data_IF_421000167848
#
_entry.id   IF_421000167848
#
_cell.length_a   1.000
_cell.length_b   1.000
_cell.length_c   1.000
_cell.angle_alpha   90.00
_cell.angle_beta   90.00
_cell.angle_gamma   90.00
#
_symmetry.space_group_name_H-M   'P 1'
#
loop_
_entity.id
_entity.type
_entity.pdbx_description
1 polymer ?
#
# COMPACT_ATOMS: atom_id res chain seq x y z
N UNK A 1 -1.54 -2.71 -34.17
CA UNK A 1 -2.39 -1.88 -34.06
C UNK A 1 -3.12 -2.07 -32.24
N UNK A 2 -2.58 -1.25 -31.98
CA UNK A 2 -2.07 -0.43 -30.06
C UNK A 2 -3.21 -1.07 -29.38
N UNK A 3 -3.63 -2.30 -28.73
CA UNK A 3 -4.31 -2.59 -27.45
C UNK A 3 -4.00 -1.92 -26.47
N UNK A 4 -4.62 -0.35 -26.02
CA UNK A 4 -4.08 0.46 -24.58
C UNK A 4 -3.80 -0.03 -23.41
N UNK A 5 -2.21 -0.43 -23.53
CA UNK A 5 -1.99 -0.77 -21.50
C UNK A 5 -3.27 0.04 -20.73
N UNK A 6 -3.61 1.33 -21.21
CA UNK A 6 -4.65 1.80 -19.72
C UNK A 6 -5.92 1.58 -20.05
N UNK A 7 -6.50 0.88 -20.88
CA UNK A 7 -7.72 0.11 -20.90
C UNK A 7 -7.60 -1.19 -19.62
N UNK A 8 -6.87 -1.86 -19.70
CA UNK A 8 -6.54 -3.39 -18.88
C UNK A 8 -6.37 -3.22 -17.36
N UNK A 9 -5.76 -1.50 -16.89
CA UNK A 9 -5.85 -1.68 -15.83
C UNK A 9 -7.12 -0.48 -14.61
N UNK A 10 -8.05 -0.63 -15.95
CA UNK A 10 -9.37 -0.18 -15.04
C UNK A 10 -10.47 -1.23 -15.09
N UNK A 11 -10.37 -2.39 -15.96
CA UNK A 11 -10.83 -3.17 -16.02
C UNK A 11 -10.44 -4.64 -15.28
N UNK A 12 -8.99 -4.60 -15.15
CA UNK A 12 -8.49 -5.20 -13.82
C UNK A 12 -8.95 -4.79 -12.61
N UNK A 13 -8.54 -3.46 -12.03
CA UNK A 13 -9.25 -3.08 -10.96
C UNK A 13 -10.20 -3.31 -10.27
N UNK A 14 -11.80 -3.14 -11.53
CA UNK A 14 -12.85 -3.63 -11.40
C UNK A 14 -13.16 -4.81 -10.73
N UNK A 15 -12.59 -6.30 -11.89
CA UNK A 15 -12.65 -7.48 -11.96
C UNK A 15 -11.45 -8.12 -10.45
N UNK A 16 -10.70 -7.65 -10.20
CA UNK A 16 -9.99 -8.22 -8.91
C UNK A 16 -10.19 -7.38 -7.61
N UNK A 17 -10.85 -6.83 -7.92
CA UNK A 17 -10.88 -5.88 -6.46
C UNK A 17 -11.97 -4.57 -6.36
N UNK A 18 -12.88 -4.96 -7.49
CA UNK A 18 -14.33 -4.63 -6.86
C UNK A 18 -14.21 -2.66 -7.00
N UNK A 19 -13.02 -1.91 -7.38
CA UNK A 19 -12.60 -0.55 -7.69
C UNK A 19 -13.24 0.29 -8.85
N UNK A 20 -14.19 0.69 -8.89
CA UNK A 20 -15.09 1.24 -9.83
C UNK A 20 -14.92 3.30 -10.14
N UNK A 21 -13.88 2.97 -11.16
CA UNK A 21 -12.92 4.26 -11.65
C UNK A 21 -14.14 4.86 -12.09
N UNK A 22 -14.74 6.48 -12.30
CA UNK A 22 -15.43 7.11 -13.04
C UNK A 22 -14.99 7.40 -14.40
N UNK A 23 -14.09 8.14 -14.62
CA UNK A 23 -13.00 8.45 -14.92
C UNK A 23 -11.40 7.47 -16.00
N UNK A 24 -10.86 7.46 -16.60
CA UNK A 24 -9.49 6.83 -16.46
C UNK A 24 -8.62 7.86 -15.84
N UNK A 25 -8.63 8.71 -15.44
CA UNK A 25 -7.70 9.70 -14.98
C UNK A 25 -8.06 9.40 -12.83
N UNK A 26 -9.23 9.04 -12.55
CA UNK A 26 -9.17 8.98 -11.80
C UNK A 26 -8.00 8.50 -10.97
N UNK A 27 -7.40 9.01 -9.48
CA UNK A 27 -6.54 8.63 -8.95
C UNK A 27 -7.15 7.45 -7.75
N UNK A 28 -6.39 6.41 -7.71
CA UNK A 28 -6.76 5.63 -6.76
C UNK A 28 -5.66 5.67 -5.64
N UNK A 29 -6.21 5.69 -4.43
CA UNK A 29 -5.55 6.07 -2.72
C UNK A 29 -6.06 4.70 -1.97
N UNK A 30 -5.11 4.15 -1.72
CA UNK A 30 -5.22 2.60 -0.81
C UNK A 30 -4.81 3.69 0.68
N UNK A 31 -5.84 3.21 1.32
CA UNK A 31 -5.41 3.60 3.13
C UNK A 31 -5.43 2.30 3.92
N UNK A 32 -3.62 2.44 3.74
CA UNK A 32 -3.50 1.22 4.81
C UNK A 32 -3.46 1.62 6.21
N UNK A 33 -3.16 0.57 7.10
CA UNK A 33 -2.48 1.68 8.78
C UNK A 33 -3.06 0.42 9.57
N UNK A 34 -2.44 0.23 10.96
CA UNK A 34 -2.30 -0.46 12.12
C UNK A 34 -4.27 -0.52 12.38
N UNK A 35 -4.96 -1.39 13.50
CA UNK A 35 -5.96 -1.32 14.09
C UNK A 35 -5.88 -0.23 14.81
N UNK A 36 -6.90 0.60 15.19
CA UNK A 36 -7.15 1.68 16.37
C UNK A 36 -6.32 2.96 15.94
N UNK A 37 -5.39 3.19 14.55
CA UNK A 37 -4.84 4.24 14.54
C UNK A 37 -5.50 5.44 14.12
N UNK A 38 -6.90 5.67 14.00
CA UNK A 38 -7.93 6.44 13.33
C UNK A 38 -7.81 6.38 11.88
N UNK A 39 -7.76 5.39 11.46
CA UNK A 39 -7.86 5.01 9.94
C UNK A 39 -9.25 5.33 9.16
N UNK A 40 -10.23 4.47 9.85
CA UNK A 40 -11.74 5.13 9.56
C UNK A 40 -11.83 6.38 9.64
N UNK A 41 -11.32 7.22 10.94
CA UNK A 41 -11.58 8.56 10.89
C UNK A 41 -10.79 9.42 9.63
N UNK A 42 -9.70 9.08 9.50
CA UNK A 42 -8.90 9.72 7.96
C UNK A 42 -9.70 9.04 6.66
N UNK A 43 -10.38 8.12 6.83
CA UNK A 43 -11.21 7.81 5.62
C UNK A 43 -12.53 8.78 5.56
N UNK A 44 -12.63 8.81 6.69
CA UNK A 44 -14.48 9.93 6.75
C UNK A 44 -13.70 11.26 6.46
N UNK A 45 -12.69 11.86 6.84
CA UNK A 45 -12.17 13.18 6.62
C UNK A 45 -11.70 13.15 5.32
N UNK A 46 -11.33 12.10 4.35
CA UNK A 46 -10.99 13.01 3.30
C UNK A 46 -12.60 12.21 2.00
N UNK A 47 -13.38 11.78 2.23
CA UNK A 47 -14.60 11.40 1.45
C UNK A 47 -15.85 12.05 2.23
N UNK A 48 -15.84 12.29 3.31
CA UNK A 48 -17.30 13.04 3.48
C UNK A 48 -18.16 11.81 3.85
N UNK A 49 -19.44 12.26 3.48
CA UNK A 49 -20.73 11.52 3.03
C UNK A 49 -20.64 10.57 1.49
N UNK A 50 -19.41 10.61 0.52
CA UNK A 50 -19.35 10.13 -0.67
C UNK A 50 -18.63 8.96 -0.55
N UNK A 51 -19.13 7.65 0.11
CA UNK A 51 -19.01 5.98 0.66
C UNK A 51 -20.01 5.08 0.05
N UNK A 52 -19.07 4.07 -0.32
CA UNK A 52 -20.00 2.96 -0.12
C UNK A 52 -19.19 1.78 0.47
N UNK A 53 -19.91 0.87 0.92
CA UNK A 53 -19.51 -0.02 1.54
C UNK A 53 -19.80 -1.66 1.01
N UNK A 54 -19.39 -2.63 0.61
CA UNK A 54 -19.22 -4.04 -0.13
C UNK A 54 -18.77 -5.09 0.52
N UNK A 55 -17.92 -6.16 0.03
CA UNK A 55 -17.04 -6.89 0.77
C UNK A 55 -15.98 -7.26 -0.70
N UNK A 56 -14.93 -7.82 -0.22
CA UNK A 56 -14.04 -7.83 -1.41
C UNK A 56 -14.17 -9.17 -2.37
N UNK A 57 -13.90 -9.47 -2.89
CA UNK A 57 -14.27 -10.42 -4.17
C UNK A 57 -14.02 -11.76 -3.35
N UNK A 58 -14.86 -12.64 -3.33
CA UNK A 58 -14.77 -13.91 -2.57
C UNK A 58 -14.42 -13.82 -1.64
N UNK A 59 -14.39 -13.00 -0.50
CA UNK A 59 -14.21 -13.26 0.60
C UNK A 59 -15.05 -12.13 1.62
N UNK A 60 -15.01 -12.54 2.82
CA UNK A 60 -16.20 -12.18 3.78
C UNK A 60 -15.13 -10.72 4.56
N UNK A 61 -14.55 -10.40 3.93
CA UNK A 61 -14.02 -8.98 4.73
C UNK A 61 -14.70 -8.11 3.99
N UNK A 62 -15.20 -6.93 4.44
CA UNK A 62 -15.52 -5.96 4.12
C UNK A 62 -14.77 -4.59 3.47
N UNK A 63 -15.47 -4.48 2.43
CA UNK A 63 -14.51 -3.50 1.78
C UNK A 63 -15.22 -1.87 1.67
N UNK A 64 -14.36 -1.05 1.94
CA UNK A 64 -15.11 0.25 2.16
C UNK A 64 -14.16 1.27 1.18
N UNK A 65 -15.02 1.52 0.67
CA UNK A 65 -14.26 2.66 -0.79
C UNK A 65 -15.49 3.82 -0.54
N UNK A 66 -14.66 5.12 -1.09
CA UNK A 66 -15.47 6.68 -1.03
C UNK A 66 -14.73 7.55 -1.94
N UNK A 67 -15.19 8.57 -2.56
CA UNK A 67 -14.65 9.44 -3.25
C UNK A 67 -14.84 11.09 -3.01
N UNK A 68 -13.16 11.83 -2.91
CA UNK A 68 -13.42 13.22 -3.16
C UNK A 68 -12.88 13.81 -4.44
N UNK A 69 -12.65 15.14 -4.69
CA UNK A 69 -12.38 15.99 -5.29
C UNK A 69 -11.36 16.36 -4.79
N UNK A 70 -10.15 17.16 -5.44
CA UNK A 70 -9.04 17.66 -4.55
C UNK A 70 -8.97 18.64 -5.82
N UNK A 71 -8.23 19.91 -6.42
CA UNK A 71 -7.46 20.46 -7.61
C UNK A 71 -8.20 19.85 -8.76
N UNK A 72 -9.51 19.51 -9.37
CA UNK A 72 -9.86 19.17 -9.83
C UNK A 72 -9.84 18.09 -10.54
N UNK A 73 -9.05 17.50 -9.51
CA UNK A 73 -8.90 15.63 -9.94
C UNK A 73 -9.34 15.15 -9.07
N UNK A 74 -9.86 13.79 -9.60
CA UNK A 74 -11.16 12.56 -8.61
C UNK A 74 -10.28 11.66 -8.16
N UNK A 75 -10.41 11.37 -6.90
CA UNK A 75 -9.67 10.51 -5.83
C UNK A 75 -11.05 9.81 -5.45
N UNK A 76 -10.71 8.05 -5.69
CA UNK A 76 -10.80 6.92 -4.86
C UNK A 76 -10.11 6.75 -3.79
N UNK A 77 -10.30 6.35 -2.94
CA UNK A 77 -9.93 5.98 -1.59
C UNK A 77 -10.68 4.40 -1.41
N UNK A 78 -9.67 3.67 -1.25
CA UNK A 78 -10.01 2.09 -0.84
C UNK A 78 -9.30 2.09 0.57
N UNK A 79 -10.42 1.38 1.48
CA UNK A 79 -10.10 1.18 2.90
C UNK A 79 -9.35 0.04 2.94
N UNK A 80 -8.46 -0.02 3.63
CA UNK A 80 -7.94 -1.36 3.52
C UNK A 80 -8.34 -1.84 4.58
N UNK A 81 -8.03 -3.38 5.27
CA UNK A 81 -8.54 -4.05 6.31
C UNK A 81 -7.22 -3.86 7.35
N UNK A 82 -7.88 -3.12 8.61
CA UNK A 82 -6.61 -2.60 9.41
C UNK A 82 -5.71 -4.35 10.04
N UNK A 83 -4.39 -4.01 9.52
CA UNK A 83 -3.40 -5.25 9.68
C UNK A 83 -1.80 -4.93 10.33
N UNK A 84 -1.49 -5.85 11.08
CA UNK A 84 -0.27 -5.63 11.46
C UNK A 84 0.84 -5.74 11.08
N UNK A 85 0.21 -6.44 9.61
CA UNK A 85 1.82 -7.47 8.89
C UNK A 85 1.15 -7.37 7.44
N UNK A 86 1.90 -7.21 6.18
CA UNK A 86 1.71 -7.93 5.60
C UNK A 86 2.38 -9.13 4.58
N UNK A 87 2.36 -10.11 5.75
CA UNK A 87 3.09 -11.60 5.61
C UNK A 87 1.72 -12.51 5.59
N UNK A 88 0.67 -12.14 5.68
CA UNK A 88 -1.05 -13.08 4.33
C UNK A 88 -1.31 -13.77 5.80
N UNK A 89 -1.17 -13.66 7.19
CA UNK A 89 -1.30 -14.57 8.00
C UNK A 89 -2.72 -14.97 8.42
N UNK A 90 -3.81 -14.06 7.92
CA UNK A 90 -4.91 -13.71 8.00
C UNK A 90 -5.41 -13.30 6.78
N UNK A 91 -6.97 -13.33 6.96
CA UNK A 91 -7.67 -12.84 4.87
C UNK A 91 -7.42 -11.16 5.03
N UNK A 92 -7.25 -10.54 6.19
CA UNK A 92 -7.47 -9.36 5.98
C UNK A 92 -6.03 -9.08 5.16
N UNK A 93 -4.83 -9.80 6.09
CA UNK A 93 -3.46 -9.58 5.80
C UNK A 93 -3.23 -9.81 4.17
N UNK A 94 -3.87 -10.83 4.28
CA UNK A 94 -3.87 -10.98 2.36
C UNK A 94 -4.37 -10.28 1.63
N UNK A 95 -5.60 -9.79 2.30
CA UNK A 95 -6.57 -8.72 1.12
C UNK A 95 -5.58 -7.53 0.82
N UNK A 96 -5.11 -6.82 1.81
CA UNK A 96 -4.25 -5.67 2.20
C UNK A 96 -3.01 -5.80 1.83
N UNK A 97 -2.17 -7.29 1.19
CA UNK A 97 -1.46 -7.01 0.74
C UNK A 97 -1.31 -7.11 -0.87
N UNK A 98 -2.69 -8.01 -0.94
CA UNK A 98 -2.57 -8.18 -2.95
C UNK A 98 -3.52 -7.37 -3.30
N UNK A 99 -3.80 -6.07 -2.25
CA UNK A 99 -4.22 -4.43 -3.27
C UNK A 99 -3.48 -4.23 -3.32
N UNK A 100 -2.12 -3.94 -2.49
CA UNK A 100 -1.16 -2.67 -2.38
C UNK A 100 0.03 -3.57 -4.03
N UNK A 101 0.02 -4.70 -4.13
CA UNK A 101 0.75 -5.60 -5.07
C UNK A 101 -0.24 -5.06 -6.32
N UNK A 102 -0.95 -6.26 -6.75
CA UNK A 102 -1.67 -6.04 -7.21
C UNK A 102 -2.94 -5.22 -8.02
N UNK A 103 -3.22 -4.49 -6.60
CA UNK A 103 -4.18 -3.62 -7.37
C UNK A 103 -3.74 -1.99 -7.86
N UNK A 104 -1.85 -1.98 -7.88
CA UNK A 104 -0.96 -1.48 -8.45
C UNK A 104 -2.05 0.57 -8.34
N UNK A 105 -2.21 1.04 -6.74
CA UNK A 105 -2.54 1.83 -6.29
C UNK A 105 -2.01 3.14 -6.53
N UNK A 106 -2.43 4.50 -6.77
CA UNK A 106 -1.61 5.42 -7.41
C UNK A 106 -0.38 6.01 -6.07
N UNK A 107 -1.28 5.85 -5.29
CA UNK A 107 -0.43 6.26 -3.56
C UNK A 107 -1.25 5.75 -2.65
N UNK A 108 -0.29 5.14 -1.91
CA UNK A 108 -0.19 4.79 -0.50
C UNK A 108 -0.40 5.38 0.60
N UNK A 109 -1.61 5.65 1.36
CA UNK A 109 -1.65 6.70 2.50
C UNK A 109 -1.69 5.62 3.86
N UNK A 110 -0.24 5.43 4.44
CA UNK A 110 -0.47 4.95 5.90
C UNK A 110 -0.61 5.76 6.92
N UNK A 111 -1.34 5.47 7.69
CA UNK A 111 -2.32 5.75 9.09
C UNK A 111 -1.04 5.60 10.05
N UNK A 112 -0.59 6.06 10.49
CA UNK A 112 0.28 5.91 12.00
C UNK A 112 -0.08 6.20 13.28
N UNK A 113 -0.47 5.91 14.13
CA UNK A 113 -0.94 6.30 15.19
C UNK A 113 0.65 7.30 16.28
N UNK A 114 0.52 8.33 16.33
CA UNK A 114 1.54 8.85 16.76
C UNK A 114 1.50 8.55 18.30
N UNK A 115 1.14 7.78 18.87
CA UNK A 115 1.02 7.50 20.19
C UNK A 115 1.81 6.23 20.20
N UNK A 116 2.15 5.38 19.54
CA UNK A 116 2.66 4.39 19.45
C UNK A 116 3.35 4.03 18.22
N UNK A 117 4.17 5.10 17.86
CA UNK A 117 5.23 4.79 16.07
C UNK A 117 5.75 3.80 16.11
N UNK A 118 6.24 3.31 16.93
CA UNK A 118 7.61 2.28 16.75
C UNK A 118 6.38 1.14 16.45
N UNK A 119 5.39 0.92 16.79
CA UNK A 119 4.44 -0.62 16.75
C UNK A 119 3.97 -0.22 15.34
N UNK A 120 3.59 0.82 14.66
CA UNK A 120 2.85 1.30 13.28
C UNK A 120 4.23 0.97 12.35
N UNK A 121 5.49 1.56 13.11
CA UNK A 121 6.67 1.01 11.54
C UNK A 121 6.56 0.08 11.16
N UNK A 122 6.34 -1.03 11.84
CA UNK A 122 6.60 -2.50 10.74
C UNK A 122 5.47 -2.65 9.81
N UNK A 123 3.97 -2.25 9.75
CA UNK A 123 3.26 -2.46 8.83
C UNK A 123 4.21 -1.15 7.83
N UNK A 124 4.49 -0.10 8.05
CA UNK A 124 4.82 1.27 6.84
C UNK A 124 6.02 0.74 6.23
N UNK A 125 7.04 0.20 7.01
CA UNK A 125 8.57 -0.79 6.39
C UNK A 125 8.49 -1.42 5.48
N UNK A 126 7.32 -2.85 5.63
CA UNK A 126 6.83 -3.52 4.53
C UNK A 126 5.97 -3.09 3.50
N UNK A 127 5.68 -1.95 3.87
CA UNK A 127 4.83 -1.07 2.72
C UNK A 127 5.42 -0.88 1.82
N UNK A 128 6.97 -0.05 1.99
CA UNK A 128 7.90 0.91 1.74
C UNK A 128 8.64 -0.15 0.95
N UNK A 129 8.71 -1.34 1.14
CA UNK A 129 9.45 -2.28 0.29
C UNK A 129 8.64 -2.58 -1.17
N UNK A 130 7.44 -2.65 -0.87
CA UNK A 130 6.46 -2.97 -1.98
C UNK A 130 6.39 -1.75 -2.93
N UNK A 131 6.18 -0.48 -2.77
CA UNK A 131 6.24 1.06 -3.35
C UNK A 131 6.50 1.97 -3.28
N UNK A 132 7.07 2.93 -3.48
CA UNK A 132 7.83 3.84 -3.56
C UNK A 132 6.66 4.84 -3.34
N UNK A 133 5.34 5.28 -3.47
CA UNK A 133 4.39 6.11 -3.32
C UNK A 133 3.55 5.80 -2.60
N UNK A 134 4.26 5.85 -1.63
CA UNK A 134 3.74 6.39 0.22
C UNK A 134 3.45 7.72 0.54
N UNK A 135 2.51 7.90 1.56
CA UNK A 135 2.44 9.19 2.40
C UNK A 135 1.80 8.80 3.74
N UNK A 136 2.83 9.63 4.88
CA UNK A 136 2.44 8.58 6.38
C UNK A 136 1.59 10.01 6.44
N UNK A 137 0.03 9.40 6.96
CA UNK A 137 -0.46 10.24 7.89
C UNK A 137 -0.28 10.20 9.45
N UNK A 138 0.84 10.89 10.30
CA UNK A 138 0.68 10.57 11.44
C UNK A 138 -0.14 11.29 12.63
N UNK A 139 -1.65 10.38 12.16
CA UNK A 139 -2.32 10.72 13.03
C UNK A 139 -2.54 10.74 14.55
N UNK A 140 -3.75 11.62 15.63
CA UNK A 140 -3.84 11.16 16.83
C UNK A 140 -2.67 12.39 17.77
N UNK A 141 -2.03 13.25 16.53
CA UNK A 141 -1.59 14.10 17.67
C UNK A 141 -1.41 14.62 18.48
N UNK A 142 -2.95 15.02 18.41
CA UNK A 142 -3.27 15.73 20.03
C UNK A 142 -3.37 14.73 21.16
N UNK A 143 -3.61 13.09 21.28
CA UNK A 143 -3.75 12.49 22.03
C UNK A 143 -2.35 12.08 22.15
N UNK A 144 -0.70 12.67 21.23
CA UNK A 144 0.54 12.17 21.62
C UNK A 144 1.10 13.24 22.46
N UNK A 145 0.78 14.56 22.15
CA UNK A 145 0.49 15.44 22.91
C UNK A 145 0.03 15.64 24.38
N UNK A 146 -0.65 15.05 24.29
CA UNK A 146 -1.43 15.02 26.23
C UNK A 146 -0.66 13.76 26.82
N UNK A 147 -0.28 13.17 26.24
CA UNK A 147 1.05 12.10 26.88
C UNK A 147 2.60 12.80 26.85
N UNK A 148 2.68 13.88 26.73
CA UNK A 148 3.89 14.07 26.37
C UNK A 148 4.68 13.84 25.30
N UNK A 149 4.48 13.03 24.33
CA UNK A 149 5.36 12.44 23.61
C UNK A 149 5.76 13.10 22.47
N UNK A 150 7.07 13.34 22.09
CA UNK A 150 7.42 14.85 21.23
C UNK A 150 8.07 14.01 20.21
N UNK A 151 6.85 14.14 18.65
CA UNK A 151 7.95 13.76 17.83
C UNK A 151 8.76 14.27 17.04
N UNK A 152 9.64 14.38 16.21
CA UNK A 152 10.44 14.99 14.97
C UNK A 152 9.98 14.84 13.78
N UNK A 153 8.93 15.45 13.04
CA UNK A 153 8.12 14.76 12.27
C UNK A 153 9.65 15.32 10.88
N UNK A 154 10.22 16.23 10.78
CA UNK A 154 11.47 16.23 10.14
C UNK A 154 12.35 14.74 10.01
N UNK A 155 12.81 14.43 11.21
CA UNK A 155 13.83 13.31 11.39
C UNK A 155 13.11 12.24 10.95
N UNK A 156 11.57 12.25 11.39
CA UNK A 156 11.04 10.95 10.97
C UNK A 156 10.76 10.99 9.22
N UNK A 157 10.35 12.14 8.70
CA UNK A 157 10.40 11.98 7.58
C UNK A 157 11.60 12.13 6.34
N UNK A 158 12.78 12.22 6.71
CA UNK A 158 14.51 12.15 6.30
C UNK A 158 14.66 10.76 6.44
N UNK A 159 14.69 10.14 7.58
CA UNK A 159 14.84 8.73 8.44
C UNK A 159 14.06 7.38 7.26
N UNK A 160 12.45 7.65 7.05
CA UNK A 160 11.36 7.24 6.08
C UNK A 160 12.11 7.47 4.60
N UNK A 161 12.27 8.58 3.96
CA UNK A 161 12.37 9.08 3.03
C UNK A 161 11.08 9.24 1.84
N UNK A 162 9.87 9.34 2.51
CA UNK A 162 8.56 9.27 2.33
C UNK A 162 7.98 10.98 3.47
N UNK A 163 6.96 11.58 2.35
CA UNK A 163 6.19 12.63 2.98
C UNK A 163 5.40 12.45 4.26
N UNK A 164 5.81 13.12 5.30
CA UNK A 164 5.12 12.46 6.62
C UNK A 164 3.90 13.85 7.41
N UNK A 165 3.14 13.53 7.19
CA UNK A 165 1.99 14.64 7.64
C UNK A 165 1.35 14.27 9.24
N UNK A 166 1.33 15.39 9.75
CA UNK A 166 0.83 15.74 10.71
C UNK A 166 -0.57 15.93 11.06
N UNK A 167 -1.29 14.71 11.56
CA UNK A 167 -2.75 14.91 11.80
C UNK A 167 -3.74 14.53 12.66
N UNK A 168 -4.87 15.27 12.87
CA UNK A 168 -5.96 15.09 13.83
C UNK A 168 -7.08 14.91 12.72
N UNK A 169 -7.37 13.56 12.35
CA UNK A 169 -8.43 14.06 11.40
C UNK A 169 -9.78 13.98 12.17
N UNK A 170 -10.06 13.81 13.28
CA UNK A 170 -10.99 14.16 13.80
C UNK A 170 -11.62 15.47 13.96
N UNK A 171 -10.59 16.59 14.21
CA UNK A 171 -10.51 17.59 13.88
C UNK A 171 -10.31 18.59 12.32
N UNK A 172 -9.96 17.58 11.06
CA UNK A 172 -9.72 18.21 10.26
C UNK A 172 -8.32 18.85 9.81
N UNK A 173 -7.61 18.76 10.96
CA UNK A 173 -6.54 18.96 10.99
C UNK A 173 -5.33 18.35 10.33
N UNK A 174 -4.44 19.14 9.68
CA UNK A 174 -3.65 18.19 8.61
C UNK A 174 -3.92 17.22 7.41
N UNK A 175 -6.12 17.13 6.99
CA UNK A 175 -6.21 16.46 6.20
C UNK A 175 -6.27 17.20 4.87
N UNK A 176 -5.83 18.96 4.96
CA UNK A 176 -5.64 19.33 3.57
C UNK A 176 -4.52 19.28 3.03
N UNK A 177 -3.50 19.51 3.90
CA UNK A 177 -2.24 18.88 3.36
C UNK A 177 -2.07 17.74 3.16
N UNK A 178 -2.48 16.47 3.93
CA UNK A 178 -2.42 15.15 3.32
C UNK A 178 -3.20 15.20 1.68
N UNK A 179 -4.38 16.12 1.62
CA UNK A 179 -4.63 15.70 -0.06
C UNK A 179 -3.85 16.15 -0.76
N UNK A 180 -3.18 17.51 -0.60
CA UNK A 180 -2.31 18.13 -0.93
C UNK A 180 -1.08 17.56 -1.76
N UNK A 181 -0.33 16.71 -0.70
CA UNK A 181 0.63 15.61 -0.95
C UNK A 181 0.69 14.71 -1.70
N UNK A 182 -1.09 13.87 -1.25
CA UNK A 182 -1.17 12.84 -2.27
C UNK A 182 -1.49 12.82 -3.60
N UNK A 183 -2.25 14.21 -4.11
CA UNK A 183 -2.33 14.84 -5.57
C UNK A 183 -0.27 15.00 -5.80
N UNK A 184 -0.24 15.92 -5.06
CA UNK A 184 1.41 16.26 -5.36
C UNK A 184 2.41 14.62 -6.21
N UNK A 185 2.16 13.47 -5.11
CA UNK A 185 2.82 12.41 -5.15
C UNK A 185 2.22 11.73 -5.91
N UNK A 186 0.86 11.20 -6.67
CA UNK A 186 0.31 11.00 -7.92
C UNK A 186 0.55 11.20 -8.72
N UNK A 187 0.75 12.61 -9.29
CA UNK A 187 1.05 13.44 -10.50
C UNK A 187 2.62 13.11 -10.47
N UNK A 188 3.39 12.77 -9.90
CA UNK A 188 4.84 12.45 -9.67
C UNK A 188 5.48 14.01 -9.62
N UNK A 189 5.14 15.17 -9.11
CA UNK A 189 5.76 16.44 -8.58
C UNK A 189 6.14 15.93 -7.59
N UNK A 190 6.69 15.21 -6.94
CA UNK A 190 7.04 14.87 -5.42
C UNK A 190 7.85 13.48 -6.01
N UNK A 191 9.27 13.53 -5.85
CA UNK A 191 10.05 11.94 -5.63
C UNK A 191 10.32 11.30 -4.20
N UNK A 192 9.82 10.23 -3.80
CA UNK A 192 10.18 9.86 -2.30
C UNK A 192 11.75 8.68 -2.97
N UNK A 193 12.16 8.36 -1.88
CA UNK A 193 13.46 7.68 -2.06
C UNK A 193 13.13 6.96 -0.34
N UNK A 194 12.00 5.86 -0.26
CA UNK A 194 12.03 5.12 1.05
C UNK A 194 13.06 3.99 1.03
N UNK A 195 13.44 4.60 2.86
CA UNK A 195 14.23 3.84 3.31
C UNK A 195 14.11 1.99 3.02
N UNK A 196 14.99 1.14 2.79
CA UNK A 196 15.35 -0.03 2.35
C UNK A 196 15.66 -0.74 3.79
N UNK A 197 15.09 -1.25 4.42
CA UNK A 197 15.27 -2.40 4.90
C UNK A 197 16.89 -2.89 4.62
N UNK A 198 17.81 -3.22 5.92
CA UNK A 198 19.10 -3.45 5.69
C UNK A 198 18.54 -5.10 6.10
N UNK A 199 18.95 -5.83 5.62
CA UNK A 199 19.30 -7.18 5.56
C UNK A 199 20.45 -8.07 6.15
N UNK A 200 20.65 -9.07 6.78
CA UNK A 200 22.29 -9.52 6.56
C UNK A 200 23.21 -9.76 5.37
N UNK A 201 24.20 -10.09 5.40
CA UNK A 201 24.87 -10.61 3.94
C UNK A 201 24.36 -11.48 3.33
N UNK A 202 24.04 -12.33 4.15
CA UNK A 202 23.58 -13.73 3.47
C UNK A 202 22.29 -13.47 3.23
N UNK A 203 21.25 -12.99 3.75
CA UNK A 203 19.71 -13.04 3.53
C UNK A 203 20.21 -12.10 1.83
N UNK A 204 20.68 -11.17 1.82
CA UNK A 204 20.85 -10.10 0.85
C UNK A 204 21.77 -10.56 -0.36
N UNK A 205 22.32 -12.17 -0.59
CA UNK A 205 23.09 -12.95 -1.32
C UNK A 205 21.72 -13.62 -1.92
N UNK A 206 21.08 -14.46 -0.75
CA UNK A 206 19.87 -14.96 -1.31
C UNK A 206 18.62 -14.46 -2.27
N UNK A 207 18.69 -13.16 -1.69
CA UNK A 207 17.57 -12.17 -1.94
C UNK A 207 17.97 -11.88 -3.47
N UNK A 208 18.92 -11.69 -4.20
CA UNK A 208 20.16 -11.59 -5.13
C UNK A 208 20.08 -12.21 -6.17
N UNK A 209 19.97 -13.79 -5.95
CA UNK A 209 20.12 -14.79 -6.32
C UNK A 209 18.58 -14.84 -7.07
N UNK A 210 17.44 -15.39 -5.81
CA UNK A 210 16.31 -15.71 -6.60
C UNK A 210 15.62 -14.30 -7.22
N UNK A 211 16.20 -12.76 -6.74
CA UNK A 211 15.43 -11.90 -7.74
C UNK A 211 16.03 -12.17 -9.16
N UNK A 212 17.15 -12.13 -9.72
CA UNK A 212 17.84 -12.32 -10.74
C UNK A 212 17.02 -14.00 -11.52
N UNK A 213 16.59 -15.03 -10.79
CA UNK A 213 15.97 -16.09 -11.60
C UNK A 213 14.57 -15.45 -11.81
N UNK A 214 13.76 -14.95 -10.56
CA UNK A 214 12.46 -14.25 -10.77
C UNK A 214 12.57 -13.08 -12.16
N UNK A 215 13.79 -12.27 -12.64
CA UNK A 215 13.57 -11.35 -13.44
C UNK A 215 13.48 -12.06 -14.92
N UNK A 216 13.72 -13.43 -15.01
CA UNK A 216 14.07 -14.19 -16.21
C UNK A 216 12.27 -15.10 -16.14
N UNK A 217 11.72 -14.96 -15.16
CA UNK A 217 10.29 -15.66 -15.10
C UNK A 217 9.53 -14.46 -15.60
N UNK A 218 9.81 -13.43 -14.90
CA UNK A 218 8.59 -12.43 -14.46
C UNK A 218 9.40 -10.89 -14.51
N UNK A 219 8.96 -10.52 -15.92
CA UNK A 219 9.70 -8.76 -16.48
C UNK A 219 8.31 -8.02 -15.93
N UNK A 220 8.58 -7.38 -14.40
CA UNK A 220 8.25 -6.03 -14.38
C UNK A 220 6.92 -5.39 -13.61
N UNK A 221 5.68 -6.53 -13.60
CA UNK A 221 4.96 -5.88 -12.63
C UNK A 221 4.98 -5.76 -10.92
N UNK A 222 6.32 -6.52 -10.31
CA UNK A 222 6.19 -6.27 -8.86
C UNK A 222 7.71 -5.95 -8.64
N UNK A 223 8.03 -5.76 -7.27
CA UNK A 223 9.09 -5.12 -6.68
C UNK A 223 10.01 -6.75 -6.42
N UNK A 224 11.03 -7.48 -7.23
CA UNK A 224 11.40 -8.57 -7.46
C UNK A 224 12.40 -9.26 -6.27
N UNK A 225 12.91 -8.19 -5.42
CA UNK A 225 13.37 -7.97 -4.09
C UNK A 225 12.56 -8.71 -2.89
N UNK A 226 11.23 -7.60 -2.93
CA UNK A 226 10.47 -7.69 -1.49
C UNK A 226 9.81 -9.24 -2.26
N UNK A 227 9.73 -9.68 -3.39
CA UNK A 227 9.19 -11.21 -3.79
C UNK A 227 9.88 -12.73 -3.04
N UNK A 228 11.39 -11.98 -3.63
CA UNK A 228 12.66 -12.76 -2.92
C UNK A 228 12.57 -13.29 -1.34
N UNK A 229 12.03 -11.83 -0.84
CA UNK A 229 11.71 -11.89 0.61
C UNK A 229 10.88 -13.12 1.07
N UNK A 230 9.50 -12.70 0.13
CA UNK A 230 8.54 -13.62 0.46
C UNK A 230 8.85 -14.30 0.90
N UNK A 231 9.33 -15.30 -0.53
CA UNK A 231 9.67 -16.67 -1.25
C UNK A 231 10.66 -17.09 0.52
N UNK A 232 11.48 -16.34 0.67
CA UNK A 232 12.55 -16.82 1.49
C UNK A 232 11.79 -17.18 2.48
N UNK A 233 10.78 -16.34 3.26
CA UNK A 233 9.86 -16.49 4.45
C UNK A 233 9.08 -18.01 4.37
N UNK A 234 8.81 -18.19 2.91
CA UNK A 234 8.15 -19.63 3.23
C UNK A 234 6.82 -19.16 3.22
N UNK A 235 6.07 -17.90 2.46
CA UNK A 235 4.57 -17.31 2.42
C UNK A 235 4.25 -18.04 0.63
N UNK A 236 3.61 -18.90 1.24
CA UNK A 236 3.56 -19.76 -0.15
C UNK A 236 2.29 -19.42 -0.84
N UNK A 237 1.64 -18.34 -0.06
CA UNK A 237 -0.06 -17.74 -0.03
C UNK A 237 0.64 -16.26 -1.23
N UNK A 238 1.90 -16.21 -1.03
CA UNK A 238 1.76 -14.93 -2.28
C UNK A 238 2.52 -16.08 -3.91
N UNK A 239 2.97 -17.40 -3.99
CA UNK A 239 2.69 -17.59 -4.97
C UNK A 239 1.29 -18.11 -5.81
N UNK A 240 0.07 -18.07 -4.89
CA UNK A 240 -1.35 -18.67 -5.17
C UNK A 240 -1.77 -17.33 -5.71
N UNK A 241 -1.09 -15.91 -4.55
CA UNK A 241 -2.07 -14.88 -5.25
C UNK A 241 -0.98 -14.30 -6.91
N UNK A 242 -0.02 -14.72 -7.05
CA UNK A 242 0.75 -14.61 -7.96
C UNK A 242 -0.39 -15.11 -9.10
N UNK A 243 -0.22 -16.48 -8.81
CA UNK A 243 -0.87 -17.43 -10.62
C UNK A 243 -2.67 -16.47 -10.68
N UNK A 244 -2.87 -16.17 -9.23
CA UNK A 244 -4.51 -15.79 -9.94
C UNK A 244 -4.62 -13.93 -10.01
N UNK A 245 -3.68 -13.40 -9.99
CA UNK A 245 -3.57 -12.48 -10.33
C UNK A 245 -3.01 -11.91 -11.54
N UNK A 246 -1.81 -12.86 -11.91
CA UNK A 246 -0.93 -12.82 -12.96
C UNK A 246 -0.79 -13.48 -13.82
N UNK A 247 -2.33 -14.21 -14.20
CA UNK A 247 -2.71 -15.97 -14.77
C UNK A 247 -1.35 -16.22 -15.68
N UNK A 248 -0.09 -16.39 -14.32
CA UNK A 248 0.65 -17.20 -14.27
C UNK A 248 1.12 -18.42 -13.53
N UNK A 249 1.35 -19.77 -14.20
CA UNK A 249 1.59 -21.00 -13.54
C UNK A 249 2.52 -20.79 -12.81
N UNK A 250 3.28 -19.91 -11.94
CA UNK A 250 4.43 -20.25 -10.77
C UNK A 250 5.06 -21.31 -10.54
N UNK A 251 4.10 -22.50 -10.14
CA UNK A 251 5.04 -23.78 -9.95
C UNK A 251 5.26 -24.48 -10.81
N UNK A 252 4.78 -24.37 -12.06
CA UNK A 252 5.68 -24.89 -13.71
C UNK A 252 7.10 -24.27 -13.88
N UNK A 253 6.89 -23.05 -13.60
CA UNK A 253 8.11 -22.07 -14.35
C UNK A 253 9.70 -21.90 -13.21
N UNK A 254 8.95 -21.79 -11.47
CA UNK A 254 9.97 -22.70 -10.48
C UNK A 254 10.52 -23.77 -10.98
N UNK A 255 9.90 -24.72 -11.35
CA UNK A 255 10.41 -26.00 -11.48
C UNK A 255 11.28 -25.89 -12.78
N UNK A 256 10.66 -25.24 -13.81
CA UNK A 256 11.80 -24.71 -15.33
C UNK A 256 13.02 -24.21 -14.89
N UNK A 257 12.70 -23.09 -13.62
CA UNK A 257 13.76 -22.20 -13.72
C UNK A 257 14.58 -22.60 -12.64
N UNK A 258 14.87 -24.55 -12.26
CA UNK A 258 15.45 -24.77 -10.82
C UNK A 258 15.59 -24.35 -9.86
N UNK A 259 14.72 -23.68 -9.12
CA UNK A 259 14.07 -23.52 -7.79
C UNK A 259 13.52 -24.41 -7.16
N UNK A 260 13.77 -25.32 -6.51
CA UNK A 260 13.24 -26.30 -6.03
C UNK A 260 13.22 -25.80 -4.49
#
# INVERSE_FOLDING_TARGET
MGLTYTSGKKEALKDLFNVEKDNKDDIVVALAGNPNTGKSTVFNALTGLHQHTGNWPGKTVTNAQGKYNHKEKNFIVVDLPGTYSLLASSIEEQVARDFICFGKPDVVVVVVDATSVERNLNLLLQILEITPRVVVSLNLMDEAKKREIKIDINKLRSELGVPVIPSIARSNKGIYELKDTVYNLALENIKTNPVKVEYSNEIECEIKKISSLLEKVFPGEISLQWLALRLLDGDESILNSISKYLNYDMKSALIKGGLR
#
